data_IF_679483901609
#
_entry.id   IF_679483901609
#
_cell.length_a   1.000
_cell.length_b   1.000
_cell.length_c   1.000
_cell.angle_alpha   90.00
_cell.angle_beta   90.00
_cell.angle_gamma   90.00
#
_symmetry.space_group_name_H-M   'P 1'
#
loop_
_entity.id
_entity.type
_entity.pdbx_description
1 polymer ?
#
# COMPACT_ATOMS: atom_id res chain seq x y z
N UNK A 1 0.28 57.11 -9.24
CA UNK A 1 0.48 56.59 -10.76
C UNK A 1 1.95 55.38 -10.26
N UNK A 2 2.66 56.02 -9.94
CA UNK A 2 4.12 54.49 -9.85
C UNK A 2 3.48 53.40 -8.73
N UNK A 3 2.82 53.80 -7.67
CA UNK A 3 2.28 52.79 -6.48
C UNK A 3 1.49 51.75 -7.21
N UNK A 4 0.86 51.90 -8.31
CA UNK A 4 -0.06 51.07 -9.12
C UNK A 4 0.67 50.44 -9.47
N UNK A 5 1.25 50.99 -10.71
CA UNK A 5 1.95 49.84 -11.53
C UNK A 5 2.91 48.93 -10.86
N UNK A 6 3.99 49.26 -9.89
CA UNK A 6 4.98 48.26 -8.83
C UNK A 6 3.51 47.59 -8.17
N UNK A 7 2.15 47.47 -7.38
CA UNK A 7 1.43 46.73 -7.11
C UNK A 7 1.26 45.82 -8.46
N UNK A 8 0.87 46.07 -9.68
CA UNK A 8 0.44 45.32 -11.03
C UNK A 8 1.63 44.24 -11.74
N UNK A 9 3.26 45.03 -10.92
CA UNK A 9 4.36 43.93 -11.46
C UNK A 9 4.50 43.27 -10.40
N UNK A 10 4.17 43.25 -8.83
CA UNK A 10 4.22 42.13 -7.70
C UNK A 10 3.04 41.26 -8.19
N UNK A 11 1.93 41.74 -8.40
CA UNK A 11 0.80 40.62 -8.46
C UNK A 11 1.28 39.57 -10.05
N UNK A 12 1.80 40.31 -11.25
CA UNK A 12 2.28 39.56 -12.08
C UNK A 12 3.26 38.62 -11.35
N UNK A 13 4.10 38.74 -10.99
CA UNK A 13 5.54 38.11 -10.98
C UNK A 13 5.01 37.05 -9.45
N UNK A 14 4.10 37.11 -8.32
CA UNK A 14 3.76 36.44 -7.96
C UNK A 14 2.84 35.23 -8.56
N UNK A 15 1.70 35.72 -9.89
CA UNK A 15 0.87 34.75 -10.05
C UNK A 15 2.06 33.78 -11.36
N UNK A 16 3.43 34.72 -11.79
CA UNK A 16 3.92 33.28 -12.46
C UNK A 16 4.66 32.13 -11.77
N UNK A 17 5.34 32.89 -10.66
CA UNK A 17 5.76 32.31 -9.68
C UNK A 17 4.43 30.49 -9.28
N UNK A 18 3.51 31.41 -8.84
CA UNK A 18 2.66 30.23 -8.67
C UNK A 18 1.70 29.24 -9.77
N UNK A 19 1.70 29.88 -10.96
CA UNK A 19 2.20 28.80 -12.02
C UNK A 19 2.99 27.75 -12.36
N UNK A 20 4.30 28.17 -11.90
CA UNK A 20 5.75 27.59 -12.42
C UNK A 20 5.46 26.30 -11.17
N UNK A 21 5.20 27.02 -9.72
CA UNK A 21 5.57 26.08 -9.04
C UNK A 21 4.14 24.79 -9.67
N UNK A 22 2.86 25.42 -10.01
CA UNK A 22 1.78 24.30 -9.80
C UNK A 22 2.13 23.43 -11.42
N UNK A 23 2.59 24.03 -12.47
CA UNK A 23 2.85 23.23 -13.63
C UNK A 23 4.32 22.00 -13.37
N UNK A 24 5.50 22.48 -11.94
CA UNK A 24 6.31 21.86 -11.51
C UNK A 24 5.77 20.64 -10.84
N UNK A 25 4.85 20.74 -10.09
CA UNK A 25 3.83 20.44 -9.03
C UNK A 25 3.40 18.92 -9.84
N UNK A 26 2.96 19.21 -10.87
CA UNK A 26 1.64 18.78 -11.80
C UNK A 26 2.66 17.49 -12.70
N UNK A 27 4.10 18.20 -13.15
CA UNK A 27 4.93 17.64 -13.82
C UNK A 27 6.01 16.44 -12.97
N UNK A 28 5.58 16.58 -11.44
CA UNK A 28 6.58 15.86 -10.60
C UNK A 28 5.17 14.49 -10.61
N UNK A 29 4.12 14.86 -10.36
CA UNK A 29 3.29 13.91 -10.16
C UNK A 29 3.18 13.38 -11.13
N UNK A 30 3.31 13.46 -12.05
CA UNK A 30 3.29 12.67 -13.83
C UNK A 30 4.12 11.42 -14.37
N UNK A 31 5.42 11.82 -13.39
CA UNK A 31 6.27 10.79 -13.53
C UNK A 31 6.49 9.69 -12.43
N UNK A 32 6.39 8.66 -13.03
CA UNK A 32 6.72 7.07 -11.59
C UNK A 32 8.22 7.60 -10.58
N UNK A 33 8.24 7.55 -9.55
CA UNK A 33 9.11 7.98 -8.44
C UNK A 33 10.50 7.75 -8.60
N UNK A 34 11.93 7.99 -9.08
CA UNK A 34 12.91 7.91 -9.00
C UNK A 34 13.31 6.82 -8.06
N UNK A 35 14.64 6.06 -8.00
CA UNK A 35 14.91 5.25 -7.66
C UNK A 35 15.38 5.86 -5.73
N UNK A 36 15.92 7.29 -5.82
CA UNK A 36 16.63 7.78 -4.77
C UNK A 36 14.88 8.28 -3.89
N UNK A 37 14.02 9.16 -4.64
CA UNK A 37 12.49 8.96 -4.40
C UNK A 37 12.09 7.83 -3.37
N UNK A 38 12.04 6.83 -4.17
CA UNK A 38 11.41 5.67 -3.80
C UNK A 38 11.83 5.19 -2.56
N UNK A 39 13.35 5.34 -2.13
CA UNK A 39 14.10 4.85 -1.37
C UNK A 39 14.27 6.02 -0.03
N UNK A 40 13.93 6.91 -0.17
CA UNK A 40 13.92 8.21 0.84
C UNK A 40 12.06 8.19 1.57
N UNK A 41 10.86 7.58 0.36
CA UNK A 41 9.99 7.70 0.78
C UNK A 41 9.43 6.39 1.56
N UNK A 42 10.24 5.44 1.46
CA UNK A 42 10.40 3.67 1.91
C UNK A 42 11.28 4.07 3.49
N UNK A 43 12.06 5.63 3.41
CA UNK A 43 12.53 5.32 4.55
C UNK A 43 11.89 5.79 5.52
N UNK A 44 10.85 6.84 5.01
CA UNK A 44 10.56 7.93 5.99
C UNK A 44 8.84 7.27 6.31
N UNK A 45 8.51 6.30 5.52
CA UNK A 45 7.47 5.20 5.89
C UNK A 45 8.08 4.41 7.47
N UNK A 46 9.47 3.65 7.15
CA UNK A 46 9.49 2.83 7.92
C UNK A 46 10.04 3.37 9.55
N UNK A 47 10.55 4.86 9.39
CA UNK A 47 11.00 5.60 10.71
C UNK A 47 10.21 6.48 11.13
N UNK A 48 9.28 6.92 10.27
CA UNK A 48 8.77 8.15 10.68
C UNK A 48 6.67 7.89 10.76
N UNK A 49 6.12 7.39 9.23
CA UNK A 49 5.17 7.50 9.39
C UNK A 49 4.20 6.25 9.85
N UNK A 50 5.05 5.27 9.99
CA UNK A 50 4.78 3.63 10.91
C UNK A 50 4.68 3.81 12.60
N UNK A 51 4.19 3.90 12.71
CA UNK A 51 3.66 4.04 14.32
C UNK A 51 4.25 2.04 14.76
N UNK A 52 4.40 1.57 16.25
CA UNK A 52 3.91 0.44 16.87
C UNK A 52 5.15 -0.33 16.99
N UNK A 53 6.27 0.07 16.26
CA UNK A 53 7.50 -0.77 16.41
C UNK A 53 8.07 -2.22 17.17
N UNK A 54 7.30 -1.44 18.63
CA UNK A 54 7.78 -2.28 20.20
C UNK A 54 7.05 -3.15 19.96
N UNK A 55 5.54 -2.95 19.47
CA UNK A 55 4.36 -4.24 19.63
C UNK A 55 4.72 -5.73 19.26
N UNK A 56 4.56 -6.65 19.54
CA UNK A 56 4.94 -7.80 19.10
C UNK A 56 3.47 -8.87 19.19
N UNK A 57 3.56 -9.68 17.97
CA UNK A 57 2.57 -10.37 17.61
C UNK A 57 1.75 -10.58 19.12
N UNK A 58 0.88 -10.95 19.42
CA UNK A 58 0.21 -11.98 20.48
C UNK A 58 0.42 -13.25 19.95
N UNK A 59 -0.50 -13.54 18.54
CA UNK A 59 -1.00 -14.65 17.76
C UNK A 59 0.14 -15.71 17.56
N UNK A 60 0.09 -16.58 18.09
CA UNK A 60 1.45 -17.82 17.82
C UNK A 60 1.29 -18.37 16.85
N UNK A 61 2.62 -18.80 16.07
CA UNK A 61 3.00 -19.35 14.94
C UNK A 61 2.55 -20.29 14.76
N UNK A 62 1.45 -20.99 14.66
CA UNK A 62 1.10 -22.48 14.15
C UNK A 62 0.61 -22.68 13.14
N UNK A 63 0.27 -23.58 12.62
CA UNK A 63 -0.41 -23.96 11.20
C UNK A 63 -1.56 -23.38 11.18
N UNK A 64 -2.56 -23.64 11.99
CA UNK A 64 -4.11 -23.27 12.37
C UNK A 64 -4.07 -21.92 12.00
N UNK A 65 -3.07 -20.94 12.90
CA UNK A 65 -3.21 -19.33 12.84
C UNK A 65 -2.18 -18.97 11.27
N UNK A 66 -1.91 -19.82 10.80
CA UNK A 66 -1.38 -19.56 9.30
C UNK A 66 -2.51 -19.26 8.56
N UNK A 67 -3.24 -20.78 8.74
CA UNK A 67 -4.52 -21.05 7.75
C UNK A 67 -5.57 -19.73 7.71
N UNK A 68 -5.72 -19.36 9.19
CA UNK A 68 -6.48 -17.83 9.50
C UNK A 68 -5.94 -17.11 9.06
N UNK A 69 -5.31 -16.95 9.34
CA UNK A 69 -4.66 -15.79 8.52
C UNK A 69 -4.55 -15.35 7.10
N UNK A 70 -4.79 -16.42 6.39
CA UNK A 70 -4.64 -16.64 5.07
C UNK A 70 -6.52 -16.41 4.19
N UNK A 71 -7.19 -17.73 5.08
CA UNK A 71 -8.24 -17.06 5.11
C UNK A 71 -8.85 -15.43 5.04
N UNK A 72 -8.62 -15.09 5.99
CA UNK A 72 -8.54 -13.35 6.22
C UNK A 72 -7.90 -12.83 4.69
N UNK A 73 -6.65 -12.92 4.76
CA UNK A 73 -5.97 -12.41 3.79
C UNK A 73 -6.52 -12.66 2.16
N UNK A 74 -7.13 -13.95 2.13
CA UNK A 74 -7.98 -14.00 0.78
C UNK A 74 -9.34 -13.27 0.76
N UNK A 75 -9.91 -13.10 1.47
CA UNK A 75 -11.38 -12.07 1.38
C UNK A 75 -11.23 -10.82 1.36
N UNK A 76 -10.08 -10.25 2.03
CA UNK A 76 -10.24 -8.80 1.93
C UNK A 76 -8.93 -7.82 1.32
N UNK A 77 -7.60 -8.87 1.55
CA UNK A 77 -6.68 -8.20 0.78
C UNK A 77 -5.72 -8.64 -0.61
N UNK A 78 -6.83 -9.95 -1.20
CA UNK A 78 -5.98 -10.80 -2.36
C UNK A 78 -6.41 -9.68 -3.31
N UNK A 79 -8.00 -9.09 -3.26
CA UNK A 79 -8.20 -7.95 -4.49
C UNK A 79 -6.70 -6.64 -5.20
N UNK A 80 -6.04 -6.61 -4.12
CA UNK A 80 -4.73 -5.69 -4.68
C UNK A 80 -3.80 -6.39 -4.37
N UNK A 81 -3.39 -7.37 -3.50
CA UNK A 81 -2.06 -7.81 -2.93
C UNK A 81 -1.93 -8.99 -3.67
N UNK A 82 -2.74 -10.27 -4.77
CA UNK A 82 -2.54 -11.34 -5.50
C UNK A 82 -2.91 -11.86 -4.13
N UNK A 83 -3.58 -13.76 -4.34
CA UNK A 83 -3.49 -14.56 -3.46
C UNK A 83 -2.19 -14.88 -2.88
N UNK A 84 -1.04 -14.35 -3.38
CA UNK A 84 0.09 -14.99 -2.71
C UNK A 84 0.86 -14.38 -2.52
N UNK A 85 0.23 -12.95 -2.30
CA UNK A 85 0.62 -11.44 -1.92
C UNK A 85 1.64 -10.99 -2.27
N UNK A 86 1.93 -11.10 -3.74
CA UNK A 86 3.06 -10.54 -4.34
C UNK A 86 2.57 -10.04 -5.79
N UNK A 87 1.31 -9.36 -5.78
CA UNK A 87 0.39 -8.88 -7.18
C UNK A 87 0.38 -10.20 -8.36
N UNK A 88 0.31 -11.02 -7.99
CA UNK A 88 0.50 -12.19 -9.39
C UNK A 88 -0.90 -11.96 -9.73
N UNK A 89 -1.36 -11.93 -10.69
CA UNK A 89 -2.66 -11.89 -11.43
C UNK A 89 -3.46 -10.41 -11.13
N UNK A 90 -2.62 -9.41 -10.48
CA UNK A 90 -3.16 -8.16 -10.07
C UNK A 90 -3.20 -7.12 -11.37
N UNK A 91 -3.73 -7.15 -12.24
CA UNK A 91 -3.76 -5.84 -13.54
C UNK A 91 -3.25 -4.65 -13.43
N UNK A 92 -3.42 -4.10 -12.15
CA UNK A 92 -3.09 -2.43 -11.84
C UNK A 92 -1.97 -2.51 -10.81
N UNK A 93 -1.41 -3.33 -10.57
CA UNK A 93 -0.27 -3.62 -9.23
C UNK A 93 0.75 -2.42 -9.68
N UNK A 94 1.14 -2.77 -11.05
CA UNK A 94 2.45 -2.39 -11.56
C UNK A 94 1.93 -0.46 -12.07
N UNK A 95 0.86 -0.45 -11.87
CA UNK A 95 -0.02 0.79 -12.34
C UNK A 95 0.02 1.99 -11.58
N UNK A 96 -0.12 1.45 -10.28
CA UNK A 96 0.01 2.60 -9.36
C UNK A 96 1.20 3.00 -9.16
N UNK A 97 0.73 4.31 -7.96
CA UNK A 97 1.73 5.30 -8.03
C UNK A 97 1.80 5.54 -6.84
N UNK A 98 3.02 4.90 -5.81
CA UNK A 98 3.63 3.88 -6.13
C UNK A 98 2.98 2.91 -6.45
N UNK A 99 4.10 1.83 -7.11
CA UNK A 99 3.29 0.39 -7.39
C UNK A 99 3.40 -0.48 -5.67
N UNK A 100 2.33 -1.19 -5.95
CA UNK A 100 2.05 -2.17 -4.79
C UNK A 100 3.04 -3.26 -4.56
N UNK A 101 4.05 -2.91 -3.61
CA UNK A 101 4.87 -3.54 -3.22
C UNK A 101 4.90 -4.97 -3.13
N UNK A 102 5.28 -6.14 -3.83
CA UNK A 102 5.41 -7.63 -3.02
C UNK A 102 5.24 -7.77 -1.65
N UNK A 103 4.07 -8.05 -0.35
CA UNK A 103 4.61 -8.05 0.72
C UNK A 103 5.76 -9.10 1.01
N UNK A 104 6.34 -10.10 0.14
CA UNK A 104 7.34 -10.85 0.10
C UNK A 104 8.37 -9.72 0.07
N UNK A 105 8.67 -8.75 -0.25
CA UNK A 105 9.80 -8.02 -1.02
C UNK A 105 10.45 -7.74 0.50
N UNK A 106 12.09 -7.71 0.66
CA UNK A 106 12.53 -7.02 1.52
C UNK A 106 12.15 -5.68 2.38
N UNK A 107 11.77 -5.06 1.47
CA UNK A 107 11.40 -3.34 1.97
C UNK A 107 9.94 -4.03 2.69
N UNK A 108 8.99 -4.69 2.37
CA UNK A 108 8.27 -5.04 3.60
C UNK A 108 8.29 -6.04 4.73
N UNK A 109 9.54 -7.30 4.50
CA UNK A 109 9.90 -7.56 5.54
C UNK A 109 10.79 -7.31 6.49
N UNK A 110 11.60 -6.24 6.30
CA UNK A 110 11.82 -5.53 7.52
C UNK A 110 11.18 -4.54 8.57
N UNK A 111 9.79 -4.44 8.00
CA UNK A 111 9.03 -3.99 8.89
C UNK A 111 8.81 -5.17 10.33
N UNK A 112 9.16 -4.15 11.42
CA UNK A 112 8.28 -5.33 12.42
C UNK A 112 6.76 -5.70 12.57
N UNK A 113 6.68 -6.88 13.26
CA UNK A 113 4.73 -7.35 13.26
C UNK A 113 3.74 -5.91 14.05
N UNK A 114 4.50 -5.72 14.66
CA UNK A 114 3.93 -4.20 15.71
C UNK A 114 3.62 -3.01 14.09
N UNK A 115 4.34 -2.98 13.30
CA UNK A 115 4.44 -1.96 11.91
C UNK A 115 3.39 -2.45 11.19
N UNK A 116 3.44 -3.86 10.87
CA UNK A 116 2.65 -4.64 9.71
C UNK A 116 0.98 -4.47 10.68
N UNK A 117 0.99 -4.82 11.70
CA UNK A 117 -0.36 -4.67 12.39
C UNK A 117 -1.06 -3.35 11.83
N UNK A 118 0.46 -2.21 12.49
CA UNK A 118 -0.45 -0.79 12.40
C UNK A 118 -0.93 -0.39 10.93
N UNK A 119 -0.02 -0.71 9.97
CA UNK A 119 -0.42 -0.24 8.56
C UNK A 119 -1.62 -1.06 8.11
N UNK A 120 -2.02 -1.96 8.15
CA UNK A 120 -3.47 -2.81 8.23
C UNK A 120 -4.37 -2.06 8.71
N UNK A 121 -4.08 -1.79 10.27
CA UNK A 121 -5.66 -1.07 11.14
C UNK A 121 -5.64 0.06 10.12
N UNK A 122 -4.74 0.71 10.31
CA UNK A 122 -4.89 1.99 9.99
C UNK A 122 -4.84 2.84 8.30
N UNK A 123 -4.56 1.75 7.38
CA UNK A 123 -3.94 1.92 6.26
C UNK A 123 -3.13 2.92 5.90
N UNK A 124 -2.55 3.23 4.37
CA UNK A 124 -1.56 4.15 4.09
C UNK A 124 -1.78 4.91 3.40
N UNK A 125 -2.16 6.45 3.73
CA UNK A 125 -2.33 7.68 3.08
C UNK A 125 -1.22 8.35 2.46
N UNK A 126 -0.83 8.73 1.09
CA UNK A 126 -2.08 8.32 -0.02
C UNK A 126 -1.74 7.06 -0.65
N UNK A 127 -1.61 6.12 -0.76
CA UNK A 127 -1.30 4.90 -1.24
C UNK A 127 -2.32 4.03 -1.57
N UNK A 128 -3.66 4.39 -1.23
CA UNK A 128 -4.51 4.15 -1.47
C UNK A 128 -4.72 2.48 -0.70
N UNK A 129 -3.79 2.02 0.37
CA UNK A 129 -4.15 1.03 1.30
C UNK A 129 -5.46 1.33 2.05
N UNK A 130 -6.54 0.93 2.07
CA UNK A 130 -7.76 1.07 2.85
C UNK A 130 -7.61 0.59 4.52
N UNK A 131 -8.33 0.89 5.64
CA UNK A 131 -7.78 0.90 6.74
C UNK A 131 -8.84 -0.43 6.95
N UNK A 132 -8.14 -1.43 7.87
CA UNK A 132 -9.06 -2.54 8.39
C UNK A 132 -9.70 -2.72 9.73
N UNK A 133 -9.52 -1.47 10.70
CA UNK A 133 -10.43 -0.63 11.50
C UNK A 133 -11.86 -1.12 11.52
N UNK A 134 -12.42 -1.55 12.47
CA UNK A 134 -13.89 -1.35 12.21
C UNK A 134 -14.43 -2.73 10.88
N UNK A 135 -13.42 -3.50 10.12
CA UNK A 135 -13.78 -4.31 9.67
C UNK A 135 -13.22 -5.84 9.75
N UNK A 136 -12.24 -5.60 10.51
CA UNK A 136 -11.57 -7.03 11.04
C UNK A 136 -11.18 -6.67 12.86
N UNK A 137 -11.24 -7.11 13.35
CA UNK A 137 -10.55 -7.51 14.58
C UNK A 137 -9.49 -7.24 14.89
N UNK A 138 -8.46 -6.88 16.06
CA UNK A 138 -7.35 -7.12 15.89
C UNK A 138 -6.69 -8.60 16.13
N UNK A 139 -7.08 -9.19 16.80
CA UNK A 139 -6.95 -10.74 16.18
C UNK A 139 -6.51 -11.23 15.06
N UNK A 140 -7.59 -11.00 14.21
CA UNK A 140 -7.57 -11.29 13.12
C UNK A 140 -6.46 -10.39 11.92
N UNK A 141 -6.15 -9.67 12.65
CA UNK A 141 -5.52 -8.47 11.78
C UNK A 141 -4.06 -8.94 11.67
N UNK A 142 -3.79 -9.33 13.70
CA UNK A 142 -2.76 -10.28 13.89
C UNK A 142 -2.46 -11.54 12.99
N UNK A 143 -3.11 -12.26 12.80
CA UNK A 143 -3.72 -13.59 12.37
C UNK A 143 -3.01 -13.07 10.80
N UNK A 144 -3.64 -12.24 9.85
CA UNK A 144 -3.13 -11.74 8.73
C UNK A 144 -1.66 -11.26 8.68
N UNK A 145 -0.97 -11.03 9.77
CA UNK A 145 0.58 -10.39 9.84
C UNK A 145 1.31 -12.02 9.88
N UNK A 146 0.97 -12.66 10.76
CA UNK A 146 1.42 -14.76 10.72
C UNK A 146 1.83 -14.75 9.64
N UNK A 147 0.17 -14.91 8.54
CA UNK A 147 0.26 -15.03 7.32
C UNK A 147 1.64 -14.26 6.54
N UNK A 148 1.29 -12.96 6.58
CA UNK A 148 2.28 -12.63 5.33
C UNK A 148 3.89 -12.71 5.93
N UNK A 149 4.15 -13.66 7.19
CA UNK A 149 5.40 -13.89 7.16
C UNK A 149 5.58 -15.40 6.87
N UNK A 150 4.78 -16.01 6.51
CA UNK A 150 4.49 -17.50 5.57
C UNK A 150 3.68 -17.22 4.09
N UNK A 151 4.69 -16.45 3.74
CA UNK A 151 3.70 -15.91 2.23
C UNK A 151 4.23 -17.58 1.03
N UNK A 152 3.23 -18.31 0.19
CA UNK A 152 3.69 -18.75 -0.88
C UNK A 152 5.11 -18.39 -1.56
N UNK A 153 5.26 -19.26 -2.58
CA UNK A 153 6.54 -19.21 -3.61
C UNK A 153 5.55 -18.01 -4.62
N UNK A 154 6.03 -16.98 -5.37
CA UNK A 154 5.62 -15.93 -6.37
C UNK A 154 5.04 -17.35 -7.44
N UNK A 155 3.79 -16.57 -7.57
CA UNK A 155 2.81 -17.45 -8.52
C UNK A 155 2.04 -18.61 -8.63
N UNK A 156 2.62 -19.18 -6.97
CA UNK A 156 2.10 -20.58 -7.16
C UNK A 156 0.90 -20.92 -6.67
N UNK A 157 -0.23 -19.71 -6.73
CA UNK A 157 -1.65 -19.50 -6.42
C UNK A 157 -2.16 -18.93 -7.87
N UNK A 158 -3.19 -19.38 -8.28
CA UNK A 158 -3.79 -19.33 -9.33
C UNK A 158 -4.36 -17.09 -9.04
N UNK A 159 -4.56 -17.00 -10.84
CA UNK A 159 -5.32 -15.34 -10.48
C UNK A 159 -5.86 -15.34 -9.13
N UNK A 160 -6.37 -14.27 -9.02
CA UNK A 160 -7.64 -13.59 -8.08
C UNK A 160 -8.68 -13.66 -8.52
N UNK A 161 -9.79 -14.65 -7.87
CA UNK A 161 -10.76 -14.90 -8.89
C UNK A 161 -11.61 -13.17 -9.37
N UNK A 162 -11.77 -12.57 -9.06
CA UNK A 162 -11.90 -10.69 -9.49
C UNK A 162 -11.32 -10.64 -10.82
N UNK A 163 -10.60 -11.36 -11.27
CA UNK A 163 -9.60 -11.08 -12.50
C UNK A 163 -9.60 -12.21 -13.25
N UNK A 164 -10.13 -13.02 -12.72
CA UNK A 164 -9.99 -14.43 -13.24
C UNK A 164 -10.90 -14.75 -14.77
N UNK A 165 -10.56 -14.73 -16.17
CA UNK A 165 -11.64 -14.58 -17.39
C UNK A 165 -12.03 -15.99 -17.18
N UNK A 166 -12.39 -17.43 -16.33
CA UNK A 166 -13.00 -18.30 -16.04
C UNK A 166 -14.41 -17.46 -15.87
N UNK A 167 -16.04 -18.18 -16.17
CA UNK A 167 -16.61 -18.02 -15.50
C UNK A 167 -16.66 -18.31 -14.03
N UNK A 168 -17.73 -17.73 -13.08
CA UNK A 168 -18.01 -18.07 -12.08
C UNK A 168 -18.57 -19.58 -12.58
N UNK A 169 -18.20 -20.77 -11.86
CA UNK A 169 -18.73 -22.20 -12.00
C UNK A 169 -19.95 -21.96 -11.07
N UNK A 170 -21.09 -21.76 -11.78
CA UNK A 170 -22.45 -22.01 -11.30
C UNK A 170 -22.57 -23.33 -9.93
N UNK A 171 -23.12 -22.72 -9.30
CA UNK A 171 -22.89 -23.53 -7.69
C UNK A 171 -24.84 -24.56 -8.41
N UNK A 172 -23.84 -25.64 -8.65
CA UNK A 172 -24.75 -27.02 -9.13
C UNK A 172 -25.96 -26.84 -7.84
N UNK A 173 -27.46 -26.75 -7.97
CA UNK A 173 -28.00 -26.61 -7.19
C UNK A 173 -28.60 -28.19 -6.99
#
# INVERSE_FOLDING_TARGET
MYKTILAMCAGGVLLALAAGLFLLVRGAAAKPAGKLETLMITAAKHHLLVENKSARNPVPTTSQNILGGKQTFSHYCYVCHGLDGQGTGVPFADAMSPPLPSLASESVQTYSDGQLFWVIKNGLWPSGMPRANGILSDNEIWSVVVYIRHLPAPGSLTDPPAYSDKPCAKSAD
#
